data_IF_620428284800
#
_entry.id   IF_620428284800
#
_cell.length_a   1.000
_cell.length_b   1.000
_cell.length_c   1.000
_cell.angle_alpha   90.00
_cell.angle_beta   90.00
_cell.angle_gamma   90.00
#
_symmetry.space_group_name_H-M   'P 1'
#
loop_
_entity.id
_entity.type
_entity.pdbx_description
1 polymer ?
#
# COMPACT_ATOMS: atom_id res chain seq x y z
N UNK A 1 -9.25 57.96 56.80
CA UNK A 1 -9.38 56.58 57.25
C UNK A 1 -10.17 55.63 56.44
N UNK A 2 -11.27 56.32 55.73
CA UNK A 2 -12.35 55.76 54.82
C UNK A 2 -11.72 55.10 53.84
N UNK A 3 -10.90 56.23 52.92
CA UNK A 3 -10.02 55.77 51.59
C UNK A 3 -9.29 54.93 51.70
N UNK A 4 -8.20 54.82 52.52
CA UNK A 4 -7.25 53.17 53.15
C UNK A 4 -8.21 52.35 53.31
N UNK A 5 -9.20 52.27 53.92
CA UNK A 5 -9.81 50.85 53.67
C UNK A 5 -10.13 50.20 52.62
N UNK A 6 -11.06 51.62 51.90
CA UNK A 6 -11.71 50.87 50.65
C UNK A 6 -10.44 50.51 49.87
N UNK A 7 -8.92 50.93 49.76
CA UNK A 7 -7.59 50.67 48.95
C UNK A 7 -7.36 49.24 49.24
N UNK A 8 -7.86 48.97 50.72
CA UNK A 8 -7.13 47.77 51.38
C UNK A 8 -8.35 46.44 50.82
N UNK A 9 -9.54 46.86 50.81
CA UNK A 9 -10.68 46.07 50.39
C UNK A 9 -10.54 45.74 48.79
N UNK A 10 -10.05 46.69 47.99
CA UNK A 10 -10.03 46.33 46.57
C UNK A 10 -8.84 45.32 46.34
N UNK A 11 -7.76 45.44 47.21
CA UNK A 11 -6.12 45.26 46.75
C UNK A 11 -6.55 43.62 46.96
N UNK A 12 -7.42 43.42 48.64
CA UNK A 12 -7.70 41.66 48.51
C UNK A 12 -8.65 41.07 47.72
N UNK A 13 -9.70 41.92 46.95
CA UNK A 13 -10.35 41.48 46.24
C UNK A 13 -9.40 40.89 44.96
N UNK A 14 -8.75 42.03 44.72
CA UNK A 14 -7.88 42.05 43.21
C UNK A 14 -6.63 40.58 43.81
N UNK A 15 -6.63 40.35 44.59
CA UNK A 15 -5.48 39.44 45.40
C UNK A 15 -6.53 37.94 45.17
N UNK A 16 -7.48 37.88 45.53
CA UNK A 16 -8.43 37.04 45.60
C UNK A 16 -8.61 35.99 44.19
N UNK A 17 -8.86 36.88 43.09
CA UNK A 17 -9.16 36.74 41.53
C UNK A 17 -7.78 36.65 40.97
N UNK A 18 -6.20 36.42 41.15
CA UNK A 18 -5.40 35.71 40.43
C UNK A 18 -4.92 34.42 41.27
N UNK A 19 -5.72 33.96 42.14
CA UNK A 19 -5.47 32.10 42.39
C UNK A 19 -6.17 31.59 42.24
N UNK A 20 -7.50 31.87 41.26
CA UNK A 20 -8.15 30.70 40.98
C UNK A 20 -7.66 30.34 39.49
N UNK A 21 -6.71 30.50 38.66
CA UNK A 21 -6.87 29.82 37.10
C UNK A 21 -5.23 28.94 37.18
N UNK A 22 -5.60 27.81 38.00
CA UNK A 22 -5.13 26.44 37.67
C UNK A 22 -6.14 25.25 37.62
N UNK A 23 -6.23 24.86 37.13
CA UNK A 23 -7.44 23.86 36.96
C UNK A 23 -7.60 22.98 35.82
N UNK A 24 -7.88 23.23 34.44
CA UNK A 24 -8.46 22.97 33.17
C UNK A 24 -7.90 22.37 31.72
N UNK A 25 -6.58 21.59 32.57
CA UNK A 25 -6.16 21.25 31.31
C UNK A 25 -5.67 19.76 31.05
N UNK A 26 -5.43 19.07 32.28
CA UNK A 26 -4.76 18.32 32.21
C UNK A 26 -5.95 17.07 32.58
N UNK A 27 -7.20 17.27 32.98
CA UNK A 27 -8.37 16.30 32.18
C UNK A 27 -8.77 15.51 30.94
N UNK A 28 -8.56 17.12 29.78
CA UNK A 28 -8.87 16.94 28.85
C UNK A 28 -7.97 16.18 28.07
N UNK A 29 -6.40 16.41 28.33
CA UNK A 29 -5.44 15.60 27.60
C UNK A 29 -5.46 14.09 27.98
N UNK A 30 -5.91 13.73 29.33
CA UNK A 30 -5.99 12.54 29.71
C UNK A 30 -7.21 11.54 29.04
N UNK A 31 -8.04 12.05 28.80
CA UNK A 31 -8.81 11.66 27.77
C UNK A 31 -9.20 11.85 26.50
N UNK A 32 -8.50 12.56 26.12
CA UNK A 32 -8.13 12.47 24.42
C UNK A 32 -6.87 11.42 24.21
N UNK A 33 -5.93 10.98 25.39
CA UNK A 33 -5.05 10.03 25.06
C UNK A 33 -5.74 8.92 25.40
N UNK A 34 -6.56 8.80 26.69
CA UNK A 34 -7.46 7.51 26.69
C UNK A 34 -8.63 7.26 25.34
N UNK A 35 -8.67 7.97 24.58
CA UNK A 35 -9.54 8.03 23.37
C UNK A 35 -8.48 7.74 21.83
N UNK A 36 -7.39 8.03 22.08
CA UNK A 36 -6.40 8.20 21.09
C UNK A 36 -5.93 6.64 20.72
N UNK A 37 -5.57 6.05 22.21
CA UNK A 37 -5.05 4.77 22.74
C UNK A 37 -6.28 3.96 22.22
N UNK A 38 -7.27 4.10 22.91
CA UNK A 38 -8.64 3.41 22.47
C UNK A 38 -8.96 2.99 21.24
N UNK A 39 -8.85 4.42 20.34
CA UNK A 39 -9.46 4.09 18.34
C UNK A 39 -8.11 3.47 17.85
N UNK A 40 -7.11 3.65 18.51
CA UNK A 40 -5.55 2.52 17.57
C UNK A 40 -5.66 1.12 18.13
N UNK A 41 -5.97 1.25 19.56
CA UNK A 41 -6.26 -0.48 19.66
C UNK A 41 -7.84 -0.96 19.05
N UNK A 42 -8.77 -0.41 18.74
CA UNK A 42 -10.05 -0.76 17.92
C UNK A 42 -9.82 -0.77 16.55
N UNK A 43 -8.59 -0.22 15.83
CA UNK A 43 -8.61 -0.31 14.66
C UNK A 43 -7.53 -1.61 14.46
N UNK A 44 -6.55 -1.51 15.45
CA UNK A 44 -5.39 -2.64 15.36
C UNK A 44 -6.60 -4.13 15.54
N UNK A 45 -7.39 -4.23 16.39
CA UNK A 45 -8.24 -5.80 16.61
C UNK A 45 -9.01 -5.75 15.06
N UNK A 46 -9.26 -4.78 14.71
CA UNK A 46 -10.61 -4.41 13.50
C UNK A 46 -9.57 -5.11 12.23
N UNK A 47 -8.29 -4.79 12.12
CA UNK A 47 -7.18 -5.21 11.06
C UNK A 47 -6.92 -6.65 11.37
N UNK A 48 -6.14 -6.78 12.78
CA UNK A 48 -6.58 -8.33 12.38
C UNK A 48 -7.32 -9.47 12.56
N UNK A 49 -8.86 -8.61 12.60
CA UNK A 49 -9.69 -9.69 12.48
C UNK A 49 -9.89 -9.90 11.25
N UNK A 50 -9.80 -8.71 10.11
CA UNK A 50 -10.17 -9.08 8.96
C UNK A 50 -9.06 -9.53 8.03
N UNK A 51 -7.65 -9.37 8.80
CA UNK A 51 -6.55 -10.43 8.29
C UNK A 51 -6.82 -11.78 8.63
N UNK A 52 -7.16 -12.27 9.81
CA UNK A 52 -7.71 -13.50 9.89
C UNK A 52 -8.67 -14.42 9.36
N UNK A 53 -9.61 -13.61 9.29
CA UNK A 53 -10.72 -14.11 8.14
C UNK A 53 -9.97 -13.86 6.47
N UNK A 54 -9.34 -13.16 5.84
CA UNK A 54 -8.41 -13.33 4.54
C UNK A 54 -8.05 -14.45 4.86
N UNK A 55 -7.09 -14.77 5.67
CA UNK A 55 -6.13 -16.08 6.09
C UNK A 55 -6.99 -17.07 5.59
N UNK A 56 -8.31 -17.20 6.10
CA UNK A 56 -9.51 -18.69 6.07
C UNK A 56 -9.88 -18.74 4.68
N UNK A 57 -9.74 -17.29 4.43
CA UNK A 57 -10.15 -17.76 2.44
C UNK A 57 -9.78 -17.83 1.94
N UNK A 58 -8.20 -17.54 1.70
CA UNK A 58 -7.22 -18.11 1.34
C UNK A 58 -7.05 -19.65 1.07
N UNK A 59 -7.41 -20.10 2.37
CA UNK A 59 -6.86 -21.46 2.92
C UNK A 59 -8.13 -22.64 2.07
N UNK A 60 -9.20 -21.33 1.81
CA UNK A 60 -10.41 -22.62 1.34
C UNK A 60 -10.79 -21.68 -0.75
N UNK A 61 -10.07 -20.75 -0.96
CA UNK A 61 -10.54 -20.72 -2.60
C UNK A 61 -9.68 -21.23 -2.86
N UNK A 62 -8.40 -21.81 -2.75
CA UNK A 62 -7.69 -22.39 -3.61
C UNK A 62 -7.75 -23.67 -3.76
N UNK A 63 -8.42 -24.52 -2.65
CA UNK A 63 -8.97 -25.99 -2.70
C UNK A 63 -9.98 -26.23 -4.39
N UNK A 64 -10.44 -25.13 -4.24
CA UNK A 64 -10.93 -25.44 -5.95
C UNK A 64 -10.66 -25.43 -7.09
N UNK A 65 -9.24 -24.55 -7.49
CA UNK A 65 -8.68 -24.61 -8.06
C UNK A 65 -8.50 -26.01 -9.17
N UNK A 66 -9.29 -26.30 -9.54
CA UNK A 66 -8.92 -28.28 -10.61
C UNK A 66 -8.24 -27.36 -12.24
N UNK A 67 -6.71 -27.57 -12.43
CA UNK A 67 -6.58 -27.26 -13.56
C UNK A 67 -7.22 -27.92 -14.72
N UNK A 68 -7.82 -27.62 -15.17
CA UNK A 68 -8.59 -28.19 -16.42
C UNK A 68 -7.31 -28.38 -17.62
N UNK A 69 -7.55 -29.50 -17.91
CA UNK A 69 -6.40 -30.11 -18.94
C UNK A 69 -6.69 -29.04 -20.12
N UNK A 70 -5.43 -28.68 -20.51
CA UNK A 70 -5.32 -27.98 -21.51
C UNK A 70 -6.26 -28.39 -22.88
N UNK A 71 -6.41 -27.84 -23.74
CA UNK A 71 -7.09 -27.55 -24.40
C UNK A 71 -6.53 -27.56 -25.61
N UNK A 72 -6.22 -29.09 -26.41
CA UNK A 72 -4.95 -29.49 -27.02
C UNK A 72 -5.58 -28.49 -28.48
N UNK A 73 -4.07 -27.53 -28.61
CA UNK A 73 -3.84 -26.85 -29.84
C UNK A 73 -5.01 -27.69 -31.06
N UNK A 74 -5.73 -26.52 -31.67
CA UNK A 74 -6.31 -27.02 -33.14
C UNK A 74 -5.10 -27.40 -34.03
N UNK A 75 -5.42 -28.51 -34.87
CA UNK A 75 -3.85 -28.37 -35.99
C UNK A 75 -4.38 -27.95 -36.57
N UNK A 76 -3.55 -26.84 -37.26
CA UNK A 76 -3.14 -25.80 -38.29
C UNK A 76 -3.51 -26.34 -39.50
N UNK A 77 -4.18 -26.63 -40.14
CA UNK A 77 -4.51 -27.12 -41.40
C UNK A 77 -3.73 -26.32 -42.38
N UNK A 78 -2.85 -27.05 -42.73
CA UNK A 78 -2.14 -26.85 -44.01
C UNK A 78 -2.09 -26.58 -45.19
N UNK A 79 -3.13 -24.92 -45.10
CA UNK A 79 -3.71 -25.13 -46.52
C UNK A 79 -2.49 -24.82 -47.39
N UNK A 80 -2.11 -25.16 -48.67
CA UNK A 80 -1.00 -24.49 -49.29
C UNK A 80 -1.46 -23.12 -49.56
N UNK A 81 -0.72 -22.59 -49.94
CA UNK A 81 -0.38 -20.77 -50.48
C UNK A 81 -0.91 -20.52 -51.52
N UNK A 82 -2.98 -20.24 -51.79
CA UNK A 82 -3.51 -19.84 -53.03
C UNK A 82 -2.66 -18.99 -53.61
N UNK A 83 -2.11 -19.42 -54.93
CA UNK A 83 -1.04 -18.90 -55.56
C UNK A 83 -2.34 -17.56 -56.70
N UNK A 84 -2.14 -16.17 -56.13
CA UNK A 84 -3.24 -15.50 -56.49
C UNK A 84 -2.27 -15.28 -58.53
N UNK A 85 -2.86 -15.54 -58.99
CA UNK A 85 -2.82 -15.14 -60.22
C UNK A 85 -2.15 -13.78 -60.30
N UNK A 86 -0.70 -13.45 -60.95
CA UNK A 86 -0.27 -11.62 -61.51
C UNK A 86 -1.39 -11.44 -61.66
N UNK A 87 -2.24 -10.71 -61.48
CA UNK A 87 -3.11 -9.61 -62.09
C UNK A 87 -1.91 -8.26 -62.01
N UNK A 88 -2.13 -7.81 -63.13
CA UNK A 88 -1.49 -7.00 -63.85
C UNK A 88 -2.07 -5.29 -63.41
N UNK A 89 -2.40 -5.45 -62.06
CA UNK A 89 -2.89 -3.79 -61.60
C UNK A 89 -2.34 -2.74 -61.60
N UNK A 90 -2.52 -1.94 -62.64
CA UNK A 90 -2.41 -0.81 -62.59
C UNK A 90 -2.65 -0.61 -60.58
N UNK A 91 -1.00 -0.40 -59.85
CA UNK A 91 -1.08 0.28 -58.79
C UNK A 91 -2.86 0.85 -58.05
N UNK A 92 -3.51 0.18 -57.81
CA UNK A 92 -4.47 1.17 -57.22
C UNK A 92 -4.02 1.83 -55.99
N UNK A 93 -3.62 3.35 -55.57
CA UNK A 93 -3.33 3.71 -54.17
C UNK A 93 -4.10 3.41 -53.45
N UNK A 94 -2.80 3.10 -52.39
CA UNK A 94 -3.60 3.05 -51.33
C UNK A 94 -4.58 4.25 -50.51
N UNK A 95 -5.89 3.93 -50.48
CA UNK A 95 -7.26 4.89 -49.66
C UNK A 95 -6.68 4.88 -48.51
N UNK A 96 -6.17 5.73 -47.95
CA UNK A 96 -6.08 6.55 -46.54
C UNK A 96 -7.54 5.98 -45.75
N UNK A 97 -7.56 5.01 -44.86
CA UNK A 97 -8.08 4.86 -43.57
C UNK A 97 -8.38 5.74 -43.41
N UNK A 98 -9.31 6.59 -43.03
CA UNK A 98 -10.33 7.78 -42.19
C UNK A 98 -10.08 7.11 -40.71
N UNK A 99 -9.19 7.55 -39.74
CA UNK A 99 -9.36 7.21 -38.25
C UNK A 99 -10.69 7.71 -38.11
N UNK A 100 -11.93 6.84 -38.10
CA UNK A 100 -13.39 7.50 -38.08
C UNK A 100 -13.28 8.26 -36.10
N UNK A 101 -12.35 7.67 -35.06
CA UNK A 101 -12.81 8.24 -33.93
C UNK A 101 -11.29 8.08 -33.34
N UNK A 102 -10.73 9.44 -33.19
CA UNK A 102 -9.43 8.99 -32.01
C UNK A 102 -9.89 8.72 -30.59
N UNK A 103 -10.00 7.74 -30.39
CA UNK A 103 -10.58 7.68 -28.41
C UNK A 103 -9.62 8.69 -27.88
N UNK A 104 -10.26 9.30 -27.03
CA UNK A 104 -10.40 9.97 -26.08
C UNK A 104 -9.75 9.17 -24.87
N UNK A 105 -8.50 9.63 -24.56
CA UNK A 105 -7.81 8.75 -22.86
C UNK A 105 -9.12 9.12 -21.83
N UNK A 106 -9.76 7.96 -21.37
CA UNK A 106 -9.82 7.25 -20.00
C UNK A 106 -9.82 8.66 -19.14
N UNK A 107 -10.85 9.27 -18.82
CA UNK A 107 -10.22 10.32 -17.74
C UNK A 107 -10.02 9.48 -16.58
N UNK A 108 -9.04 9.62 -15.97
CA UNK A 108 -8.89 8.96 -14.96
C UNK A 108 -9.66 9.31 -14.15
N UNK A 109 -10.14 8.97 -12.71
CA UNK A 109 -10.85 9.38 -11.35
C UNK A 109 -9.64 9.34 -10.99
N UNK A 110 -9.54 9.97 -10.15
CA UNK A 110 -8.35 10.58 -8.79
C UNK A 110 -8.27 9.20 -7.90
N UNK A 111 -7.29 8.81 -7.64
CA UNK A 111 -6.88 7.74 -7.53
C UNK A 111 -7.14 7.96 -5.55
N UNK A 112 -7.88 6.89 -5.20
CA UNK A 112 -8.03 6.65 -3.68
C UNK A 112 -7.70 6.99 -2.90
N UNK A 113 -7.07 8.65 -2.13
CA UNK A 113 -5.82 8.94 -0.98
C UNK A 113 -6.16 7.61 0.24
N UNK A 114 -5.63 7.31 0.81
CA UNK A 114 -5.30 6.16 1.89
C UNK A 114 -5.93 7.58 2.74
N UNK A 115 -6.99 6.69 3.67
CA UNK A 115 -7.81 7.25 4.86
C UNK A 115 -6.63 7.57 5.84
N UNK A 116 -5.86 7.48 6.02
CA UNK A 116 -5.17 7.30 6.92
C UNK A 116 -3.52 6.91 6.91
N UNK A 117 -2.40 8.12 6.93
CA UNK A 117 -0.69 7.95 7.16
C UNK A 117 -0.71 6.46 7.92
N UNK A 118 0.25 5.62 7.41
CA UNK A 118 1.15 4.73 8.29
C UNK A 118 2.17 5.38 8.69
N UNK A 119 1.95 4.88 10.45
CA UNK A 119 2.78 6.01 10.84
C UNK A 119 3.80 4.88 11.03
N UNK A 120 5.11 5.47 11.58
CA UNK A 120 6.52 4.32 12.35
C UNK A 120 6.35 3.96 13.51
N UNK A 121 6.81 2.84 13.20
CA UNK A 121 6.86 2.06 14.49
C UNK A 121 8.40 1.71 14.58
N UNK A 122 8.61 2.64 16.07
CA UNK A 122 10.04 2.58 16.39
C UNK A 122 10.30 1.20 16.86
N UNK A 123 9.50 0.04 17.51
CA UNK A 123 9.87 -0.51 18.16
C UNK A 123 10.55 -2.38 17.28
N UNK A 124 10.51 -2.01 16.11
CA UNK A 124 10.71 -3.02 14.93
C UNK A 124 12.32 -3.20 14.82
N UNK A 125 13.35 -4.18 15.37
CA UNK A 125 14.23 -4.53 14.89
C UNK A 125 14.53 -4.22 13.57
N UNK A 126 15.25 -3.75 12.60
CA UNK A 126 15.35 -3.13 11.34
C UNK A 126 16.74 -3.37 10.67
N UNK A 127 16.85 -3.69 9.54
CA UNK A 127 18.19 -3.57 8.89
C UNK A 127 18.16 -2.66 7.26
N UNK A 128 18.42 -2.02 6.82
CA UNK A 128 18.54 -0.99 5.81
C UNK A 128 19.19 -1.47 4.88
N UNK A 129 18.40 -1.52 3.58
CA UNK A 129 18.68 -2.14 2.11
C UNK A 129 18.26 -1.16 1.53
N UNK A 130 19.48 -1.21 0.38
CA UNK A 130 19.82 -0.12 -0.34
C UNK A 130 19.85 -1.26 -1.95
N UNK A 131 19.02 -0.67 -2.86
CA UNK A 131 19.15 -1.04 -4.18
C UNK A 131 19.13 -0.43 -5.57
N UNK A 132 19.17 -0.20 -6.66
CA UNK A 132 19.15 0.53 -7.73
C UNK A 132 18.08 0.15 -8.56
N UNK A 133 17.05 1.24 -8.64
CA UNK A 133 16.26 1.30 -9.69
C UNK A 133 16.07 2.37 -10.54
N UNK A 134 16.53 1.88 -12.16
CA UNK A 134 16.41 2.80 -13.63
C UNK A 134 17.83 3.77 -13.18
N UNK A 135 18.63 3.10 -12.43
CA UNK A 135 19.56 4.25 -11.80
C UNK A 135 19.61 5.30 -11.01
N UNK A 136 18.25 5.49 -10.68
CA UNK A 136 18.11 5.39 -8.70
C UNK A 136 18.69 4.75 -7.55
N UNK A 137 19.13 5.12 -6.74
CA UNK A 137 19.72 4.77 -5.53
C UNK A 137 18.57 4.94 -4.90
N UNK A 138 17.88 3.41 -4.18
CA UNK A 138 16.37 3.39 -3.15
C UNK A 138 17.25 3.18 -2.18
N UNK A 139 16.75 3.19 -0.45
CA UNK A 139 16.58 2.45 0.09
C UNK A 139 15.38 2.27 0.54
N UNK A 140 15.10 1.00 1.58
CA UNK A 140 14.25 0.70 2.06
C UNK A 140 14.60 -0.17 3.94
N UNK A 141 13.88 -0.31 4.42
CA UNK A 141 14.28 -0.64 5.95
C UNK A 141 13.08 -1.97 5.54
N UNK A 142 14.23 -3.10 6.26
CA UNK A 142 13.16 -4.49 6.28
C UNK A 142 13.36 -4.82 7.87
N UNK A 143 12.54 -5.85 8.40
CA UNK A 143 12.68 -6.83 9.88
C UNK A 143 13.95 -7.60 9.73
N UNK A 144 14.37 -7.55 10.41
CA UNK A 144 15.51 -8.77 10.83
C UNK A 144 14.98 -9.82 10.48
N UNK A 145 14.33 -10.14 11.38
CA UNK A 145 13.34 -11.45 11.26
C UNK A 145 12.62 -11.87 9.97
N UNK A 146 12.98 -11.16 8.53
CA UNK A 146 12.01 -11.67 7.84
C UNK A 146 12.70 -13.00 6.89
N UNK A 147 12.22 -13.53 7.29
CA UNK A 147 12.66 -14.97 6.29
C UNK A 147 11.35 -15.55 6.04
N UNK A 148 10.92 -15.07 4.49
CA UNK A 148 9.57 -15.74 3.74
C UNK A 148 10.48 -16.66 2.56
N UNK A 149 10.08 -17.92 2.60
CA UNK A 149 10.49 -18.68 1.27
C UNK A 149 9.41 -19.32 0.84
N UNK A 150 9.11 -19.51 -0.10
CA UNK A 150 8.01 -19.91 -1.15
C UNK A 150 9.06 -20.85 -1.81
N UNK A 151 8.05 -22.17 -1.91
CA UNK A 151 8.72 -23.67 -2.06
C UNK A 151 7.75 -23.79 -3.34
N UNK A 152 6.71 -23.33 -3.50
CA UNK A 152 5.41 -23.47 -4.29
C UNK A 152 4.13 -22.64 -3.84
N UNK A 153 3.29 -23.06 -4.56
CA UNK A 153 2.02 -21.98 -5.04
C UNK A 153 0.44 -23.14 -4.07
N UNK A 154 0.81 -23.66 -3.04
CA UNK A 154 0.20 -24.17 -2.21
C UNK A 154 -0.71 -23.43 -1.45
N UNK A 155 -1.90 -23.59 -1.50
CA UNK A 155 -3.13 -22.32 -0.56
C UNK A 155 -2.93 -22.72 1.11
N UNK A 156 -1.95 -23.66 1.91
CA UNK A 156 -1.83 -23.28 3.25
C UNK A 156 -0.18 -22.81 3.05
N UNK A 157 0.07 -22.79 2.06
CA UNK A 157 1.72 -21.47 2.04
C UNK A 157 1.33 -20.40 1.48
N UNK A 158 0.39 -20.12 0.87
CA UNK A 158 -0.14 -18.39 0.72
C UNK A 158 -0.77 -17.92 1.74
N UNK A 159 -1.89 -19.06 2.34
CA UNK A 159 -1.97 -18.21 3.37
C UNK A 159 -1.53 -17.96 4.86
N UNK A 160 -0.31 -18.91 5.05
CA UNK A 160 0.85 -18.73 6.33
C UNK A 160 1.60 -17.67 5.86
N UNK A 161 2.26 -17.66 4.35
CA UNK A 161 2.91 -15.99 4.11
C UNK A 161 1.86 -14.75 4.51
N UNK A 162 0.85 -14.78 4.15
CA UNK A 162 0.05 -13.87 4.17
C UNK A 162 0.00 -13.32 5.79
N UNK A 163 -0.06 -14.44 6.69
CA UNK A 163 -0.46 -14.32 7.93
C UNK A 163 0.75 -13.61 8.45
N UNK A 164 2.31 -13.86 8.13
CA UNK A 164 3.38 -13.30 8.17
C UNK A 164 3.36 -12.10 7.81
N UNK A 165 3.41 -11.51 6.75
CA UNK A 165 3.38 -10.25 6.23
C UNK A 165 2.18 -9.15 6.36
N UNK A 166 1.30 -9.71 7.15
CA UNK A 166 -0.17 -9.09 7.61
C UNK A 166 0.10 -7.99 8.89
N UNK A 167 1.23 -8.51 9.56
CA UNK A 167 1.56 -8.17 10.87
C UNK A 167 2.15 -6.59 10.77
N UNK A 168 2.12 -5.95 11.62
CA UNK A 168 2.71 -4.39 12.16
C UNK A 168 4.00 -4.38 11.87
N UNK A 169 4.96 -5.59 11.42
CA UNK A 169 6.41 -5.40 11.01
C UNK A 169 7.28 -4.68 9.90
N UNK A 170 5.88 -5.08 8.99
CA UNK A 170 6.40 -4.27 8.03
C UNK A 170 5.74 -3.35 7.41
N UNK A 171 4.96 -2.64 8.04
CA UNK A 171 4.45 -1.03 8.20
C UNK A 171 5.77 -0.27 7.48
N UNK A 172 6.83 -0.46 8.34
CA UNK A 172 8.36 0.96 8.14
C UNK A 172 8.11 0.57 6.30
N UNK A 173 8.37 -0.84 6.16
CA UNK A 173 9.03 -0.90 4.96
C UNK A 173 7.96 -0.22 3.72
N UNK A 174 6.62 -0.71 4.09
CA UNK A 174 5.29 -0.27 3.28
C UNK A 174 5.75 1.32 3.05
N UNK A 175 5.82 2.38 4.40
CA UNK A 175 6.09 3.43 4.20
C UNK A 175 7.38 3.82 3.79
N UNK A 176 8.47 3.27 3.86
CA UNK A 176 9.21 3.59 2.53
C UNK A 176 9.38 3.29 1.41
N UNK A 177 8.57 2.02 1.25
CA UNK A 177 8.23 2.29 -0.54
C UNK A 177 6.95 3.44 -1.08
N UNK A 178 6.35 3.85 0.01
CA UNK A 178 5.28 4.87 -0.50
C UNK A 178 6.16 6.03 -0.68
N UNK A 179 7.23 6.67 -0.09
CA UNK A 179 8.01 7.47 0.08
C UNK A 179 8.67 7.54 -0.92
N UNK A 180 9.19 6.27 -1.35
CA UNK A 180 9.62 6.10 -2.96
C UNK A 180 8.75 6.40 -3.98
N UNK A 181 7.89 5.98 -3.95
CA UNK A 181 6.67 6.15 -4.78
C UNK A 181 6.27 7.19 -5.35
N UNK A 182 6.38 8.51 -4.18
CA UNK A 182 6.00 9.83 -4.01
C UNK A 182 6.95 10.40 -4.62
N UNK A 183 8.66 10.45 -3.68
CA UNK A 183 9.84 11.23 -4.27
C UNK A 183 9.80 11.06 -5.94
N UNK A 184 10.07 9.81 -6.23
CA UNK A 184 9.97 9.22 -7.84
C UNK A 184 8.38 9.58 -8.83
N UNK A 185 7.38 10.30 -8.33
CA UNK A 185 6.32 10.21 -8.80
C UNK A 185 5.60 9.60 -9.74
N UNK A 186 6.13 7.88 -9.32
CA UNK A 186 6.14 6.59 -9.94
C UNK A 186 4.46 6.23 -10.33
N UNK A 187 3.93 6.46 -11.37
CA UNK A 187 2.60 5.22 -11.49
C UNK A 187 2.73 4.36 -10.77
N UNK A 188 0.84 3.20 -10.47
CA UNK A 188 1.11 2.46 -9.69
C UNK A 188 1.77 1.09 -10.38
N UNK A 189 2.10 1.03 -12.09
CA UNK A 189 3.24 -0.27 -12.52
C UNK A 189 4.27 -0.30 -12.47
N UNK A 190 4.79 1.49 -12.44
CA UNK A 190 6.19 1.75 -12.07
C UNK A 190 6.32 1.35 -10.57
N UNK A 191 5.77 1.42 -10.00
CA UNK A 191 5.83 1.39 -8.31
C UNK A 191 5.79 -0.21 -7.78
N UNK A 192 4.74 -1.07 -8.94
CA UNK A 192 5.08 -2.69 -8.92
C UNK A 192 6.73 -3.27 -8.98
N UNK A 193 7.05 -2.13 -10.25
CA UNK A 193 8.04 -2.86 -10.91
C UNK A 193 9.47 -2.60 -9.79
N UNK A 194 9.41 -1.27 -9.08
CA UNK A 194 10.33 -0.83 -7.99
C UNK A 194 10.36 -1.68 -7.25
N UNK A 195 9.16 -2.21 -6.28
CA UNK A 195 8.73 -3.28 -5.43
C UNK A 195 9.72 -4.59 -5.96
N UNK A 196 9.39 -5.53 -7.45
CA UNK A 196 9.73 -6.64 -7.43
C UNK A 196 11.03 -6.54 -8.26
N UNK A 197 11.84 -4.84 -8.37
CA UNK A 197 13.14 -4.86 -8.82
C UNK A 197 13.57 -5.10 -7.54
N UNK A 198 13.61 -4.95 -5.88
CA UNK A 198 13.91 -5.37 -4.81
C UNK A 198 14.56 -6.47 -4.87
N UNK A 199 15.76 -6.84 -4.94
CA UNK A 199 16.47 -8.29 -4.99
C UNK A 199 15.79 -8.83 -3.69
N UNK A 200 15.93 -8.28 -2.23
CA UNK A 200 15.77 -8.93 -1.16
C UNK A 200 14.42 -9.32 -1.37
N UNK A 201 13.23 -8.94 -1.52
CA UNK A 201 12.11 -9.31 -1.68
C UNK A 201 11.91 -9.95 -2.64
N UNK A 202 12.21 -10.40 -4.25
CA UNK A 202 12.53 -11.11 -5.29
C UNK A 202 13.21 -12.36 -4.43
N UNK A 203 14.45 -12.33 -4.12
CA UNK A 203 15.20 -13.30 -3.65
C UNK A 203 14.48 -14.56 -2.98
N UNK A 204 13.39 -14.11 -2.15
CA UNK A 204 12.39 -14.89 -1.49
C UNK A 204 11.43 -15.40 -2.28
N UNK A 205 10.48 -14.86 -3.32
CA UNK A 205 9.88 -14.87 -4.43
C UNK A 205 10.70 -15.61 -5.63
N UNK A 206 11.34 -15.89 -5.95
CA UNK A 206 12.14 -16.54 -6.86
C UNK A 206 12.17 -18.01 -7.21
N UNK A 207 11.34 -18.73 -6.47
CA UNK A 207 11.42 -20.02 -6.51
C UNK A 207 10.15 -20.42 -7.41
N UNK A 208 9.57 -19.82 -8.44
CA UNK A 208 8.62 -19.94 -9.49
C UNK A 208 8.63 -19.51 -11.00
N UNK A 209 9.56 -19.36 -11.39
CA UNK A 209 9.67 -19.35 -12.86
C UNK A 209 11.00 -20.40 -13.42
#
# INVERSE_FOLDING_TARGET
MARFKSFLLISLLFGLSMFTSSAQTDDFYAQYEKFSKHAKAEYEDYRAQCNAEYVKFLERAWKEYKVLPSIPRPKDEVVPPTIMPRQDKNKKQAKEIPIENVVSPILSLPQPKPISPIYENDKVEEKNFSFSYMGTTCEVRLPKDLNIRMSGCESCMIATIWKQLATNAMDNTIRDFLALRLKMQLCDWAYLNLIVGCPVLCSNINSLV
#
